data_IF_110494014694
#
_entry.id   IF_110494014694
#
_cell.length_a   1.000
_cell.length_b   1.000
_cell.length_c   1.000
_cell.angle_alpha   90.00
_cell.angle_beta   90.00
_cell.angle_gamma   90.00
#
_symmetry.space_group_name_H-M   'P 1'
#
loop_
_entity.id
_entity.type
_entity.pdbx_description
1 polymer ?
#
# COMPACT_ATOMS: atom_id res chain seq x y z
N UNK A 1 6.37 -34.35 -8.35
CA UNK A 1 5.23 -33.31 -7.80
C UNK A 1 5.35 -32.04 -8.07
N UNK A 2 5.10 -31.59 -9.31
CA UNK A 2 5.10 -30.10 -10.01
C UNK A 2 4.86 -28.97 -9.08
N UNK A 3 5.26 -28.33 -8.49
CA UNK A 3 4.96 -27.51 -7.71
C UNK A 3 4.07 -25.87 -8.41
N UNK A 4 3.56 -24.99 -7.85
CA UNK A 4 2.55 -24.83 -8.19
C UNK A 4 3.48 -23.30 -7.93
N UNK A 5 3.12 -22.60 -9.75
CA UNK A 5 4.08 -21.14 -9.32
C UNK A 5 3.42 -20.13 -9.23
N UNK A 6 3.65 -19.19 -8.16
CA UNK A 6 2.76 -18.02 -7.33
C UNK A 6 1.80 -17.36 -8.42
N UNK A 7 1.56 -17.33 -9.73
CA UNK A 7 0.79 -16.56 -10.27
C UNK A 7 -0.72 -16.18 -9.85
N UNK A 8 -0.66 -16.74 -8.71
CA UNK A 8 -2.32 -16.38 -8.07
C UNK A 8 -2.71 -15.69 -7.32
N UNK A 9 -1.47 -14.47 -7.04
CA UNK A 9 -1.55 -13.70 -6.15
C UNK A 9 -2.59 -12.29 -6.83
N UNK A 10 -3.29 -12.38 -7.46
CA UNK A 10 -3.74 -11.60 -8.53
C UNK A 10 -5.18 -10.90 -8.12
N UNK A 11 -5.58 -10.33 -6.89
CA UNK A 11 -5.90 -9.16 -6.62
C UNK A 11 -5.77 -8.08 -6.49
N UNK A 12 -4.46 -7.74 -7.37
CA UNK A 12 -4.40 -6.52 -7.88
C UNK A 12 -3.34 -5.64 -7.28
N UNK A 13 -2.14 -6.12 -6.37
CA UNK A 13 -0.69 -5.61 -5.97
C UNK A 13 -0.66 -4.24 -6.95
N UNK A 14 -0.24 -3.33 -6.25
CA UNK A 14 0.07 -2.09 -7.19
C UNK A 14 1.84 -1.62 -6.16
N UNK A 15 2.60 -0.73 -6.98
CA UNK A 15 3.55 -0.79 -6.73
C UNK A 15 3.55 1.11 -6.35
N UNK A 16 4.35 0.97 -5.09
CA UNK A 16 4.17 2.58 -4.63
C UNK A 16 5.78 2.90 -4.51
N UNK A 17 6.36 4.09 -4.82
CA UNK A 17 7.71 4.38 -4.76
C UNK A 17 7.84 5.80 -3.98
N UNK A 18 9.41 5.74 -2.92
CA UNK A 18 9.36 7.11 -2.25
C UNK A 18 10.81 7.01 -2.41
N UNK A 19 11.72 7.99 -2.21
CA UNK A 19 12.93 8.69 -1.77
C UNK A 19 12.96 9.29 -1.10
N UNK A 20 13.95 9.33 0.61
CA UNK A 20 14.24 10.43 0.95
C UNK A 20 15.77 10.20 1.37
N UNK A 21 16.08 11.55 1.61
CA UNK A 21 17.42 11.56 2.26
C UNK A 21 17.38 12.38 3.51
N UNK A 22 18.70 11.92 4.19
CA UNK A 22 18.61 12.34 5.64
C UNK A 22 20.24 12.29 6.24
N UNK A 23 20.43 12.56 6.85
CA UNK A 23 22.14 12.55 7.77
C UNK A 23 23.10 11.86 6.73
N UNK A 24 23.11 12.51 5.29
CA UNK A 24 23.95 12.01 3.86
C UNK A 24 23.31 11.35 3.67
N UNK A 25 22.83 10.39 4.15
CA UNK A 25 22.32 8.80 3.26
C UNK A 25 20.91 8.70 2.57
N UNK A 26 21.12 8.36 1.55
CA UNK A 26 20.30 8.41 0.46
C UNK A 26 19.47 6.74 0.34
N UNK A 27 17.50 7.00 0.89
CA UNK A 27 17.23 5.86 1.08
C UNK A 27 15.97 5.67 -0.54
N UNK A 28 15.87 5.25 -1.64
CA UNK A 28 14.97 4.83 -2.46
C UNK A 28 14.34 3.04 -1.68
N UNK A 29 13.12 3.03 -1.85
CA UNK A 29 11.69 2.25 -1.55
C UNK A 29 10.38 2.25 -2.28
N UNK A 30 10.61 1.08 -3.10
CA UNK A 30 9.90 0.59 -3.70
C UNK A 30 9.35 -0.81 -3.07
N UNK A 31 7.76 -0.63 -2.91
CA UNK A 31 6.59 -1.30 -2.01
C UNK A 31 5.70 -1.70 -2.78
N UNK A 32 5.23 -3.55 -2.65
CA UNK A 32 3.91 -3.71 -3.44
C UNK A 32 2.68 -4.15 -2.52
N UNK A 33 1.62 -3.35 -2.82
CA UNK A 33 0.71 -3.38 -1.65
C UNK A 33 -0.31 -3.64 -2.42
N UNK A 34 -0.97 -4.61 -1.92
CA UNK A 34 -2.54 -4.68 -2.15
C UNK A 34 -3.39 -4.20 -0.66
N UNK A 35 -5.10 -4.38 -1.11
CA UNK A 35 -5.77 -3.95 0.08
C UNK A 35 -6.59 -5.17 0.50
N UNK A 36 -6.28 -5.96 2.06
CA UNK A 36 -7.05 -7.00 2.45
C UNK A 36 -7.79 -6.38 3.38
N UNK A 37 -9.37 -6.77 3.90
CA UNK A 37 -10.37 -6.20 4.66
C UNK A 37 -10.19 -4.96 5.15
N UNK A 38 -10.10 -3.92 3.57
CA UNK A 38 -9.75 -2.89 4.18
C UNK A 38 -8.99 -2.11 4.88
N UNK A 39 -7.81 -3.04 4.80
CA UNK A 39 -6.70 -2.45 5.15
C UNK A 39 -4.84 -2.78 4.28
N UNK A 40 -4.42 -2.03 4.18
CA UNK A 40 -2.77 -2.27 2.73
C UNK A 40 -2.36 -3.74 3.76
N UNK A 41 -1.77 -4.63 2.86
CA UNK A 41 -1.05 -5.44 3.15
C UNK A 41 0.16 -5.42 2.42
N UNK A 42 1.54 -5.04 2.95
CA UNK A 42 2.77 -4.87 2.14
C UNK A 42 3.56 -6.62 1.52
N UNK A 43 2.93 -6.75 0.59
CA UNK A 43 3.93 -8.32 0.03
C UNK A 43 5.49 -8.05 -0.27
N UNK A 44 5.74 -6.98 -0.64
CA UNK A 44 7.50 -6.86 -0.74
C UNK A 44 7.73 -5.52 -0.54
N UNK A 45 8.66 -5.14 -0.01
CA UNK A 45 9.78 -4.11 0.32
C UNK A 45 11.24 -3.78 -0.45
N UNK A 46 11.29 -3.27 -1.72
CA UNK A 46 12.83 -3.46 -1.78
C UNK A 46 13.12 -2.06 -1.81
N UNK A 47 14.20 -2.02 -0.55
CA UNK A 47 15.29 -0.46 -0.74
C UNK A 47 16.63 -0.81 -1.07
N UNK A 48 16.92 0.46 -1.52
CA UNK A 48 18.35 1.07 -1.85
C UNK A 48 18.65 1.55 -1.19
N UNK A 49 19.90 1.63 -0.37
CA UNK A 49 20.50 2.84 0.44
C UNK A 49 21.92 3.15 -0.32
N UNK A 50 22.55 4.59 -0.08
CA UNK A 50 23.33 4.86 -0.21
C UNK A 50 24.12 5.91 1.06
N UNK A 51 24.93 4.80 1.85
CA UNK A 51 25.64 5.52 2.97
C UNK A 51 26.75 5.44 2.57
N UNK A 52 27.24 5.75 1.78
CA UNK A 52 29.12 5.44 1.78
C UNK A 52 29.57 4.32 1.62
N UNK A 53 30.89 4.22 2.65
CA UNK A 53 31.24 3.25 2.74
C UNK A 53 30.88 2.35 3.49
N UNK A 54 29.88 1.07 3.24
CA UNK A 54 29.30 -0.13 3.80
C UNK A 54 30.06 -0.59 4.94
N UNK A 55 30.36 -0.14 6.50
CA UNK A 55 31.31 -0.60 7.25
C UNK A 55 31.04 -2.08 7.94
N UNK A 56 29.27 -2.14 7.86
CA UNK A 56 28.86 -3.47 8.46
C UNK A 56 27.63 -3.68 7.62
N UNK A 57 27.63 -4.90 6.31
CA UNK A 57 26.29 -5.09 5.58
C UNK A 57 25.70 -5.76 6.66
N UNK A 58 25.44 -6.39 6.94
CA UNK A 58 24.47 -7.17 7.99
C UNK A 58 23.77 -6.16 9.16
N UNK A 59 24.48 -5.16 9.76
CA UNK A 59 23.52 -4.30 10.06
C UNK A 59 23.01 -3.49 9.81
N UNK A 60 23.55 -2.76 8.29
CA UNK A 60 22.53 -2.25 7.64
C UNK A 60 21.35 -2.73 7.08
N UNK A 61 21.71 -3.92 6.94
CA UNK A 61 20.19 -4.77 6.58
C UNK A 61 19.01 -4.42 7.47
N UNK A 62 19.86 -5.19 8.69
CA UNK A 62 19.30 -5.15 10.13
C UNK A 62 18.42 -3.63 10.15
N UNK A 63 19.07 -2.39 9.93
CA UNK A 63 18.57 -1.36 10.16
C UNK A 63 17.49 -0.96 9.42
N UNK A 64 17.50 -1.17 7.97
CA UNK A 64 16.78 -1.56 7.07
C UNK A 64 15.06 -1.74 7.50
N UNK A 65 15.68 -3.23 7.84
CA UNK A 65 14.16 -3.98 8.04
C UNK A 65 13.57 -3.41 9.22
N UNK A 66 14.42 -3.14 10.24
CA UNK A 66 13.58 -2.28 11.46
C UNK A 66 13.37 -1.13 11.62
N UNK A 67 13.81 -0.72 10.44
CA UNK A 67 13.57 1.10 10.35
C UNK A 67 11.49 1.03 9.41
N UNK A 68 11.79 0.24 8.28
CA UNK A 68 10.77 -0.20 7.55
C UNK A 68 9.36 -0.51 8.53
N UNK A 69 10.03 -1.62 9.61
CA UNK A 69 9.09 -2.27 10.45
C UNK A 69 8.38 -0.98 11.63
N UNK A 70 9.09 0.02 12.29
CA UNK A 70 8.98 1.24 13.07
C UNK A 70 8.24 2.11 11.99
N UNK A 71 8.22 2.42 10.84
CA UNK A 71 7.63 3.19 10.29
C UNK A 71 6.65 3.02 9.43
N UNK A 72 6.36 1.79 9.40
CA UNK A 72 4.63 1.07 9.27
C UNK A 72 3.84 1.65 10.24
N UNK A 73 4.05 1.77 11.73
CA UNK A 73 3.42 2.45 12.73
C UNK A 73 3.07 3.80 12.76
N UNK A 74 2.93 4.80 11.58
CA UNK A 74 2.58 5.95 11.27
C UNK A 74 1.83 5.42 10.01
N UNK A 75 1.61 4.18 9.63
CA UNK A 75 0.16 4.34 8.85
C UNK A 75 -0.08 3.70 9.79
N UNK A 76 -0.56 3.32 10.63
CA UNK A 76 -1.49 2.31 11.14
C UNK A 76 -2.69 3.01 12.34
N UNK A 77 -3.49 2.77 12.44
CA UNK A 77 -5.18 3.14 12.72
C UNK A 77 -4.65 3.71 14.43
N UNK A 78 -4.05 2.26 15.04
CA UNK A 78 -3.44 2.43 15.93
C UNK A 78 -2.34 2.86 16.44
N UNK A 79 -1.05 4.02 15.42
CA UNK A 79 0.36 3.92 16.02
C UNK A 79 0.19 5.81 16.03
N UNK A 80 -1.07 6.12 16.04
CA UNK A 80 -1.11 7.78 16.84
C UNK A 80 -1.19 7.74 18.09
N UNK A 81 -0.69 8.96 18.58
CA UNK A 81 -0.64 9.67 19.63
C UNK A 81 -1.52 10.69 20.00
N UNK A 82 -2.44 10.84 20.39
CA UNK A 82 -3.35 11.63 20.42
C UNK A 82 -3.58 12.51 22.07
N UNK A 83 -4.12 14.03 21.75
CA UNK A 83 -4.54 14.69 22.74
C UNK A 83 -5.31 15.24 23.22
N UNK A 84 -5.87 14.82 24.61
CA UNK A 84 -7.12 15.81 25.20
C UNK A 84 -7.53 16.43 26.05
N UNK A 85 -7.71 17.84 26.42
CA UNK A 85 -7.60 18.43 27.50
C UNK A 85 -5.72 18.51 27.58
N UNK A 86 -5.09 18.93 27.26
CA UNK A 86 -3.44 19.10 27.14
C UNK A 86 -3.17 17.36 27.84
N UNK A 87 -3.56 16.38 27.46
CA UNK A 87 -2.88 15.29 28.36
C UNK A 87 -3.18 14.14 27.02
N UNK A 88 -1.89 13.10 26.53
CA UNK A 88 -1.93 12.27 26.23
C UNK A 88 -3.00 10.84 26.36
N UNK A 89 -4.00 10.33 25.54
CA UNK A 89 -5.10 9.75 25.77
C UNK A 89 -4.53 8.27 25.68
N UNK A 90 -3.29 7.61 24.94
CA UNK A 90 -3.03 6.75 24.83
C UNK A 90 -1.55 6.12 25.96
N UNK A 91 -2.18 5.00 27.09
CA UNK A 91 -1.41 5.16 28.10
C UNK A 91 -0.67 3.76 28.47
N UNK A 92 -0.78 2.88 26.90
CA UNK A 92 -0.23 1.75 27.15
C UNK A 92 0.01 1.15 25.55
N UNK A 93 0.22 -0.22 25.05
CA UNK A 93 0.56 -0.56 23.67
C UNK A 93 -1.25 -1.29 23.45
N UNK A 94 -1.67 -0.97 24.14
CA UNK A 94 -3.08 -1.56 23.86
C UNK A 94 -4.28 -0.42 23.26
N UNK A 95 -2.98 1.04 23.42
CA UNK A 95 -4.00 2.00 23.05
C UNK A 95 -3.30 2.44 21.54
N UNK A 96 -2.02 2.51 21.81
CA UNK A 96 -1.10 2.69 20.93
C UNK A 96 -0.14 1.53 20.69
N UNK A 97 -0.54 0.42 19.17
CA UNK A 97 0.01 -0.72 19.27
C UNK A 97 0.68 -0.69 18.61
N UNK A 98 2.10 -0.81 18.33
CA UNK A 98 3.23 -1.28 17.60
C UNK A 98 2.56 -2.04 16.54
N UNK A 99 3.77 -1.80 15.45
CA UNK A 99 3.97 -3.11 14.54
C UNK A 99 4.10 -4.32 14.93
N UNK A 100 2.81 -5.76 14.66
CA UNK A 100 3.30 -7.16 15.02
C UNK A 100 3.62 -6.98 14.25
N UNK A 101 4.35 -8.78 13.91
CA UNK A 101 4.93 -9.50 13.04
C UNK A 101 3.72 -9.54 11.58
N UNK A 102 2.65 -9.78 11.39
CA UNK A 102 1.33 -9.39 10.94
C UNK A 102 1.17 -8.51 9.82
N UNK A 103 1.80 -7.38 10.61
CA UNK A 103 1.62 -5.72 9.91
C UNK A 103 3.13 -5.27 8.86
N UNK A 104 4.12 -6.22 9.35
CA UNK A 104 5.38 -6.41 8.29
C UNK A 104 5.26 -6.79 7.21
N UNK A 105 5.96 -6.37 6.25
CA UNK A 105 6.05 -6.96 4.70
C UNK A 105 6.75 -8.12 4.92
N UNK A 106 6.03 -8.61 3.83
CA UNK A 106 6.29 -10.25 3.96
C UNK A 106 7.57 -10.89 3.16
N UNK A 107 7.87 -9.93 2.92
CA UNK A 107 9.56 -9.69 2.31
C UNK A 107 10.29 -8.45 2.06
N UNK A 108 11.75 -8.27 2.49
CA UNK A 108 11.96 -7.23 2.57
C UNK A 108 13.44 -7.56 1.78
N UNK A 109 14.04 -6.92 0.88
CA UNK A 109 15.17 -6.54 0.15
C UNK A 109 15.84 -5.35 0.42
N UNK A 110 17.30 -5.82 0.51
CA UNK A 110 17.93 -4.47 1.52
C UNK A 110 18.79 -4.21 -0.01
N UNK A 111 19.41 -3.60 -0.62
CA UNK A 111 20.56 -3.43 -1.63
C UNK A 111 21.42 -1.89 -1.14
N UNK A 112 22.31 -1.93 -0.54
CA UNK A 112 23.33 -1.30 -0.76
C UNK A 112 24.49 -0.84 -1.75
N UNK A 113 24.10 0.17 -1.94
CA UNK A 113 24.70 0.77 -3.51
C UNK A 113 26.16 1.25 -3.34
N UNK A 114 26.80 0.23 -3.75
CA UNK A 114 28.60 0.63 -3.59
C UNK A 114 29.14 1.75 -3.82
N UNK A 115 29.82 2.29 -3.03
CA UNK A 115 30.30 3.51 -2.99
C UNK A 115 31.98 3.55 -1.35
N UNK A 116 32.46 4.51 -2.19
CA UNK A 116 33.48 4.84 -1.60
C UNK A 116 33.85 6.35 -0.89
N UNK A 117 32.67 6.76 -0.46
CA UNK A 117 32.90 7.64 -0.01
C UNK A 117 32.48 8.07 1.46
N UNK A 118 32.63 8.65 2.38
CA UNK A 118 32.68 8.75 3.66
C UNK A 118 31.55 8.19 4.40
N UNK A 119 31.72 6.97 5.47
CA UNK A 119 30.78 6.12 6.08
C UNK A 119 29.46 7.88 6.73
N UNK A 120 27.64 7.41 6.43
CA UNK A 120 27.30 8.52 7.15
C UNK A 120 26.56 7.03 8.30
N UNK A 121 24.77 8.12 8.14
CA UNK A 121 24.32 7.28 9.33
C UNK A 121 22.87 6.40 8.67
N UNK A 122 23.16 5.10 9.36
CA UNK A 122 22.22 4.47 8.96
C UNK A 122 20.77 4.09 9.75
N UNK A 123 20.77 4.48 10.96
CA UNK A 123 19.15 4.20 11.61
C UNK A 123 17.86 4.31 11.56
N UNK A 124 18.28 5.87 11.34
CA UNK A 124 16.93 6.78 10.95
C UNK A 124 16.85 6.86 9.26
N UNK A 125 17.31 6.78 8.88
CA UNK A 125 17.08 6.90 7.19
C UNK A 125 16.03 5.90 6.62
N UNK A 126 15.99 4.67 6.67
CA UNK A 126 15.07 3.99 6.80
C UNK A 126 13.69 3.79 6.66
N UNK A 127 13.59 4.92 8.34
CA UNK A 127 12.16 5.36 8.65
C UNK A 127 10.67 5.84 7.65
N UNK A 128 11.82 7.14 7.28
CA UNK A 128 10.50 7.85 6.52
C UNK A 128 9.96 7.74 5.44
N UNK A 129 10.70 6.57 5.04
CA UNK A 129 10.85 6.68 3.20
C UNK A 129 9.23 5.50 3.39
N UNK A 130 9.12 4.69 3.98
CA UNK A 130 7.80 3.41 4.33
C UNK A 130 6.03 3.97 3.99
N UNK A 131 6.17 5.11 4.93
CA UNK A 131 4.72 5.71 4.71
C UNK A 131 4.81 6.49 3.25
N UNK A 132 4.72 7.05 2.69
CA UNK A 132 4.88 7.80 1.19
C UNK A 132 4.66 6.38 0.31
N UNK A 133 5.92 5.62 0.69
CA UNK A 133 5.89 4.79 -0.68
C UNK A 133 4.23 3.64 -0.47
N UNK A 134 3.95 3.37 0.59
CA UNK A 134 2.62 2.93 0.84
C UNK A 134 1.41 4.17 0.43
N UNK A 135 1.11 4.90 0.64
CA UNK A 135 0.31 6.20 0.53
C UNK A 135 0.07 6.16 -1.06
N UNK A 136 1.59 6.34 -1.81
CA UNK A 136 1.81 5.77 -3.31
C UNK A 136 0.82 5.12 -3.82
N UNK A 137 1.41 3.53 -3.68
CA UNK A 137 0.74 2.66 -4.02
C UNK A 137 -0.93 2.44 -3.69
N UNK A 138 -1.28 2.81 -2.39
CA UNK A 138 -2.36 3.32 -2.40
C UNK A 138 -3.51 4.01 -3.32
N UNK A 139 -2.23 5.42 -3.20
CA UNK A 139 -3.07 6.00 -4.33
C UNK A 139 -3.49 5.65 -6.21
N UNK A 140 -2.65 4.49 -6.77
CA UNK A 140 -2.61 3.54 -7.63
C UNK A 140 -3.94 2.87 -7.55
N UNK A 141 -3.83 2.38 -6.52
CA UNK A 141 -5.27 1.45 -6.02
C UNK A 141 -6.71 2.02 -6.26
N UNK A 142 -6.66 3.19 -5.27
CA UNK A 142 -8.05 3.34 -4.72
C UNK A 142 -8.13 4.75 -5.46
N UNK A 143 -7.21 5.68 -6.60
CA UNK A 143 -7.58 6.66 -7.07
C UNK A 143 -7.81 7.96 -5.97
N UNK A 144 -7.62 7.81 -5.18
CA UNK A 144 -7.53 8.38 -3.60
C UNK A 144 -5.93 8.71 -2.98
N UNK A 145 -6.15 10.33 -2.78
CA UNK A 145 -4.30 10.75 -2.28
C UNK A 145 -4.78 10.56 -1.03
N UNK A 146 -3.97 10.09 -0.45
CA UNK A 146 -3.68 10.21 1.36
C UNK A 146 -2.42 11.06 1.84
N UNK A 147 -3.07 12.12 2.37
CA UNK A 147 -2.06 13.53 2.83
C UNK A 147 -2.13 13.88 4.10
N UNK A 148 -2.57 12.69 4.96
CA UNK A 148 -2.97 12.96 6.69
C UNK A 148 -2.84 11.47 7.24
N UNK A 149 -1.75 11.37 7.80
CA UNK A 149 -1.28 10.08 8.93
C UNK A 149 -2.08 10.42 10.24
N UNK A 150 -2.55 8.76 10.77
CA UNK A 150 -2.23 7.48 10.55
C UNK A 150 -3.56 7.35 8.83
N UNK A 151 -3.43 6.05 7.96
CA UNK A 151 -4.62 5.48 7.43
C UNK A 151 -5.68 5.56 8.09
N UNK A 152 -6.59 5.75 8.84
CA UNK A 152 -7.63 5.20 9.39
C UNK A 152 -8.97 4.80 8.75
N UNK A 153 -8.55 5.39 7.33
CA UNK A 153 -10.19 4.43 6.40
C UNK A 153 -9.55 4.11 5.42
N UNK A 154 -9.01 3.29 4.37
CA UNK A 154 -9.33 3.07 3.36
C UNK A 154 -10.37 2.96 2.17
N UNK A 155 -11.00 4.01 1.45
CA UNK A 155 -12.35 4.42 1.06
C UNK A 155 -12.72 2.84 -0.10
N UNK A 156 -13.77 2.25 0.27
CA UNK A 156 -13.97 1.22 -0.30
C UNK A 156 -14.33 1.75 -1.78
N UNK A 157 -13.75 1.87 -2.95
CA UNK A 157 -14.52 2.47 -3.66
C UNK A 157 -15.35 1.24 -4.70
N UNK A 158 -16.60 1.80 -4.99
CA UNK A 158 -17.53 0.82 -5.43
C UNK A 158 -17.36 0.74 -7.06
N UNK A 159 -16.22 0.61 -7.59
CA UNK A 159 -16.10 0.18 -9.33
C UNK A 159 -17.07 -1.43 -10.09
N UNK A 160 -18.21 -1.71 -9.07
CA UNK A 160 -18.82 -2.61 -9.47
C UNK A 160 -19.64 -2.39 -10.89
N UNK A 161 -20.08 -0.86 -10.85
CA UNK A 161 -20.73 -0.39 -11.44
C UNK A 161 -20.76 0.49 -13.17
N UNK A 162 -19.30 0.13 -13.90
CA UNK A 162 -19.25 0.91 -14.88
C UNK A 162 -18.74 -0.24 -15.85
N UNK A 163 -18.81 -1.76 -15.91
CA UNK A 163 -18.58 -2.89 -16.73
C UNK A 163 -19.68 -3.45 -17.20
N UNK A 164 -21.18 -3.12 -16.86
CA UNK A 164 -22.29 -3.58 -17.26
C UNK A 164 -22.92 -2.96 -17.65
N UNK A 165 -22.33 -1.96 -18.98
CA UNK A 165 -23.05 -1.18 -19.95
C UNK A 165 -22.05 -0.84 -21.34
N UNK A 166 -21.20 -2.08 -21.34
CA UNK A 166 -20.41 -1.92 -22.74
C UNK A 166 -20.57 -3.08 -23.26
N UNK A 167 -21.27 -3.85 -23.16
CA UNK A 167 -22.05 -5.28 -23.56
C UNK A 167 -23.28 -5.29 -24.35
N UNK A 168 -24.35 -4.52 -24.49
CA UNK A 168 -25.19 -4.42 -25.38
C UNK A 168 -25.62 -3.56 -26.47
N UNK A 169 -24.13 -3.75 -27.13
CA UNK A 169 -24.42 -2.56 -28.59
C UNK A 169 -23.77 -3.41 -29.64
N UNK A 170 -23.95 -4.42 -29.48
CA UNK A 170 -23.43 -5.03 -31.40
C UNK A 170 -25.04 -6.21 -31.69
N UNK A 171 -25.25 -5.74 -32.96
CA UNK A 171 -26.34 -6.79 -34.02
C UNK A 171 -27.88 -5.86 -33.43
N UNK A 172 -28.33 -4.75 -34.39
CA UNK A 172 -29.51 -4.74 -34.65
C UNK A 172 -29.22 -5.08 -36.51
N UNK A 173 -30.07 -5.89 -37.15
CA UNK A 173 -30.42 -6.02 -38.70
C UNK A 173 -30.18 -7.92 -38.58
N UNK A 174 -31.40 -8.44 -38.95
CA UNK A 174 -32.35 -8.11 -39.84
C UNK A 174 -33.32 -9.42 -39.68
N UNK A 175 -34.75 -9.13 -39.55
CA UNK A 175 -36.21 -10.21 -39.94
C UNK A 175 -37.15 -9.62 -39.71
N UNK A 176 -37.89 -9.09 -40.61
CA UNK A 176 -39.50 -9.45 -41.18
C UNK A 176 -40.07 -9.88 -40.21
N UNK A 177 -41.36 -9.30 -40.53
CA UNK A 177 -42.93 -9.26 -40.81
C UNK A 177 -43.75 -10.23 -39.39
N UNK A 178 -44.87 -9.71 -39.20
CA UNK A 178 -46.39 -9.89 -38.89
C UNK A 178 -46.79 -9.68 -37.29
N UNK A 179 -47.11 -8.46 -37.27
CA UNK A 179 -49.08 -8.03 -37.01
C UNK A 179 -49.39 -9.09 -35.60
N UNK A 180 -49.66 -8.22 -34.82
CA UNK A 180 -51.00 -8.22 -33.40
C UNK A 180 -50.48 -8.74 -32.30
N UNK A 181 -50.99 -8.60 -31.66
CA UNK A 181 -52.38 -7.67 -30.34
C UNK A 181 -51.95 -7.52 -29.47
N UNK A 182 -52.88 -5.84 -29.60
CA UNK A 182 -52.84 -4.85 -28.30
C UNK A 182 -53.59 -5.38 -26.84
N UNK A 183 -52.44 -5.05 -25.75
CA UNK A 183 -53.30 -4.78 -24.14
C UNK A 183 -52.74 -4.00 -23.48
N UNK A 184 -52.77 -3.06 -23.23
CA UNK A 184 -54.01 -1.78 -22.13
C UNK A 184 -53.66 -2.46 -20.87
N UNK A 185 -53.13 -1.43 -20.58
CA UNK A 185 -53.13 -1.25 -19.04
C UNK A 185 -52.48 -2.03 -17.89
N UNK A 186 -51.85 -0.91 -16.75
CA UNK A 186 -52.33 -0.75 -15.53
C UNK A 186 -51.21 -0.39 -14.43
N UNK A 187 -50.67 0.76 -14.44
CA UNK A 187 -51.00 1.41 -13.04
C UNK A 187 -50.11 1.01 -12.10
N UNK A 188 -49.26 2.26 -11.50
CA UNK A 188 -48.83 2.40 -10.22
C UNK A 188 -49.11 1.30 -9.27
N UNK A 189 -48.15 0.77 -8.53
CA UNK A 189 -47.63 0.66 -7.23
C UNK A 189 -46.29 0.64 -6.66
#
# INVERSE_FOLDING_TARGET
>A
MPGASPSAFAICARRGIAVHECFGTAVGLAVDVSVENGRPRIHRATAAIDLGLAVNPLTIESQVQGGLAFGLIQLMAKGAITFKDGQVEQRNFHDFTPAYMKDAPVTVDAHIVPSTEAPTGCGEPPVPVIAPAVANALFRLTGKRYRSLPIVSLCRNNRRTRLMSAMTVVRRRAATSESQTVYSACSWL
#
